data_IF_308733893932
#
_entry.id   IF_308733893932
#
_cell.length_a   1.000
_cell.length_b   1.000
_cell.length_c   1.000
_cell.angle_alpha   90.00
_cell.angle_beta   90.00
_cell.angle_gamma   90.00
#
_symmetry.space_group_name_H-M   'P 1'
#
loop_
_entity.id
_entity.type
_entity.pdbx_description
1 polymer ?
#
# COMPACT_ATOMS: atom_id res chain seq x y z
N UNK A 1 -32.88 -0.42 21.35
CA UNK A 1 -32.35 -0.64 22.87
C UNK A 1 -30.85 0.32 22.58
N UNK A 2 -30.59 0.57 24.19
CA UNK A 2 -29.49 1.69 24.22
C UNK A 2 -28.01 0.88 24.27
N UNK A 3 -27.17 0.53 23.25
CA UNK A 3 -25.88 0.30 23.68
C UNK A 3 -25.35 0.11 24.96
N UNK A 4 -25.20 -1.05 25.64
CA UNK A 4 -24.78 -1.48 27.13
C UNK A 4 -23.11 -1.04 26.88
N UNK A 5 -22.81 0.32 27.65
CA UNK A 5 -21.43 0.85 27.79
C UNK A 5 -20.46 0.49 28.94
N UNK A 6 -19.49 -0.44 28.65
CA UNK A 6 -18.55 -0.81 29.57
C UNK A 6 -17.37 -0.05 29.85
N UNK A 7 -17.01 0.31 30.76
CA UNK A 7 -15.62 1.42 30.95
C UNK A 7 -14.91 1.96 30.42
N UNK A 8 -14.84 2.96 30.36
CA UNK A 8 -14.74 4.08 29.06
C UNK A 8 -13.21 4.05 28.61
N UNK A 9 -11.88 3.14 28.74
CA UNK A 9 -10.96 3.18 28.70
C UNK A 9 -10.47 2.28 27.40
N UNK A 10 -11.25 0.78 27.46
CA UNK A 10 -10.53 -0.35 26.81
C UNK A 10 -11.55 0.29 25.33
N UNK A 11 -12.90 0.77 25.63
CA UNK A 11 -14.06 1.15 25.01
C UNK A 11 -13.39 1.97 23.66
N UNK A 12 -12.41 2.70 24.23
CA UNK A 12 -12.18 3.82 23.22
C UNK A 12 -11.00 3.74 22.19
N UNK A 13 -10.00 2.75 22.46
CA UNK A 13 -9.03 1.28 21.44
C UNK A 13 -10.02 0.91 20.73
N UNK A 14 -11.00 -0.27 21.10
CA UNK A 14 -11.84 -1.03 20.28
C UNK A 14 -13.05 -0.23 19.57
N UNK A 15 -13.40 0.83 19.56
CA UNK A 15 -13.91 1.94 19.00
C UNK A 15 -13.23 2.49 17.48
N UNK A 16 -11.82 2.58 18.00
CA UNK A 16 -11.20 3.08 16.68
C UNK A 16 -10.59 1.79 15.68
N UNK A 17 -10.77 0.72 16.14
CA UNK A 17 -10.35 -0.17 15.48
C UNK A 17 -11.64 -0.67 14.69
N UNK A 18 -12.94 -0.72 15.42
CA UNK A 18 -14.33 -0.82 14.97
C UNK A 18 -14.07 -0.37 13.40
N UNK A 19 -14.05 1.34 13.75
CA UNK A 19 -13.99 2.23 12.97
C UNK A 19 -12.95 1.93 11.64
N UNK A 20 -11.92 1.27 12.34
CA UNK A 20 -10.88 1.17 11.17
C UNK A 20 -11.44 -0.12 10.25
N UNK A 21 -11.89 -1.39 10.47
CA UNK A 21 -12.83 -2.25 9.72
C UNK A 21 -14.04 -2.31 9.20
N UNK A 22 -14.61 -0.99 9.40
CA UNK A 22 -16.10 -0.79 8.92
C UNK A 22 -14.93 0.19 7.65
N UNK A 23 -14.14 0.81 7.55
CA UNK A 23 -13.79 1.62 6.39
C UNK A 23 -13.12 0.92 5.39
N UNK A 24 -12.16 -0.03 6.13
CA UNK A 24 -11.86 -1.29 4.64
C UNK A 24 -12.50 -1.73 4.37
N UNK A 25 -13.58 -2.40 5.65
CA UNK A 25 -14.45 -3.64 4.41
C UNK A 25 -15.62 -2.19 3.51
N UNK A 26 -16.15 -1.39 3.88
CA UNK A 26 -17.15 -0.38 3.24
C UNK A 26 -15.82 -0.02 1.47
N UNK A 27 -14.44 0.13 1.91
CA UNK A 27 -13.50 -0.05 0.61
C UNK A 27 -13.32 -0.75 -0.39
N UNK A 28 -13.87 -1.84 0.68
CA UNK A 28 -13.00 -3.39 -0.46
C UNK A 28 -15.07 -3.22 -1.46
N UNK A 29 -15.72 -3.08 -0.63
CA UNK A 29 -17.32 -3.11 -1.06
C UNK A 29 -16.86 -2.42 -2.25
N UNK A 30 -16.58 -0.90 -2.05
CA UNK A 30 -16.84 -0.24 -3.38
C UNK A 30 -16.11 -0.26 -4.52
N UNK A 31 -14.32 -0.74 -4.21
CA UNK A 31 -13.71 -0.33 -5.16
C UNK A 31 -13.71 -1.82 -5.89
N UNK A 32 -13.81 -2.92 -5.11
CA UNK A 32 -14.00 -4.36 -5.74
C UNK A 32 -15.20 -4.96 -5.95
N UNK A 33 -16.73 -3.92 -5.83
CA UNK A 33 -17.97 -4.48 -5.84
C UNK A 33 -18.21 -6.07 -5.02
N UNK A 34 -17.37 -5.81 -4.02
CA UNK A 34 -17.62 -7.13 -3.13
C UNK A 34 -18.45 -6.62 -1.49
N UNK A 35 -19.76 -6.42 -1.96
CA UNK A 35 -20.75 -5.87 -0.89
C UNK A 35 -20.90 -6.78 0.36
N UNK A 36 -20.77 -8.02 -0.03
CA UNK A 36 -20.55 -8.94 1.02
C UNK A 36 -19.69 -8.61 2.81
N UNK A 37 -18.44 -7.47 1.99
CA UNK A 37 -17.85 -7.29 3.30
C UNK A 37 -18.34 -6.55 4.09
N UNK A 38 -19.15 -5.58 3.41
CA UNK A 38 -20.02 -5.15 4.59
C UNK A 38 -20.66 -5.96 5.62
N UNK A 39 -21.82 -6.98 4.79
CA UNK A 39 -21.76 -8.31 5.91
C UNK A 39 -21.12 -9.35 6.56
N UNK A 40 -19.88 -9.36 6.04
CA UNK A 40 -18.74 -9.25 7.08
C UNK A 40 -18.14 -8.78 8.26
N UNK A 41 -18.50 -7.17 8.35
CA UNK A 41 -18.25 -6.39 9.42
C UNK A 41 -19.54 -6.92 10.55
N UNK A 42 -20.78 -6.77 9.78
CA UNK A 42 -21.49 -7.13 10.72
C UNK A 42 -21.41 -7.94 11.35
N UNK A 43 -21.18 -9.00 10.84
CA UNK A 43 -20.51 -10.85 11.56
C UNK A 43 -19.50 -10.09 12.69
N UNK A 44 -18.55 -10.04 11.81
CA UNK A 44 -17.74 -9.12 12.74
C UNK A 44 -18.15 -9.00 14.24
N UNK A 45 -19.04 -7.59 13.95
CA UNK A 45 -19.67 -7.15 15.43
C UNK A 45 -20.53 -7.85 16.30
N UNK A 46 -20.87 -9.10 15.47
CA UNK A 46 -21.60 -9.89 16.21
C UNK A 46 -20.55 -10.70 17.60
N UNK A 47 -20.13 -11.14 16.84
CA UNK A 47 -18.26 -11.63 17.24
C UNK A 47 -17.88 -11.21 18.46
N UNK A 48 -17.77 -9.85 18.11
CA UNK A 48 -17.15 -8.80 19.37
C UNK A 48 -18.47 -8.87 20.01
N UNK A 49 -19.74 -9.40 20.32
CA UNK A 49 -20.98 -9.28 21.01
C UNK A 49 -21.31 -7.48 21.11
N UNK A 50 -20.87 -7.04 20.31
CA UNK A 50 -21.73 -6.05 19.70
C UNK A 50 -22.98 -6.27 19.47
N UNK A 51 -24.21 -5.87 19.28
CA UNK A 51 -25.49 -6.19 18.87
C UNK A 51 -26.65 -5.60 18.66
N UNK A 52 -27.45 -4.75 17.62
CA UNK A 52 -28.59 -4.30 17.38
C UNK A 52 -28.99 -4.93 16.20
N UNK A 53 -30.60 -4.39 16.25
CA UNK A 53 -31.11 -4.53 15.38
C UNK A 53 -30.89 -4.80 13.83
N UNK A 54 -30.02 -3.30 13.47
CA UNK A 54 -29.55 -3.25 12.37
C UNK A 54 -28.19 -3.74 11.97
N UNK A 55 -27.58 -4.48 12.89
CA UNK A 55 -26.84 -5.55 13.00
C UNK A 55 -27.01 -6.90 12.55
N UNK A 56 -27.96 -7.04 13.09
CA UNK A 56 -28.84 -8.73 12.54
C UNK A 56 -29.20 -8.48 11.37
N UNK A 57 -30.23 -7.62 11.17
CA UNK A 57 -30.28 -7.24 9.65
C UNK A 57 -29.66 -7.63 8.61
N UNK A 58 -28.25 -6.79 8.60
CA UNK A 58 -26.92 -6.63 8.02
C UNK A 58 -26.62 -7.88 7.89
N UNK A 59 -26.22 -8.35 8.80
CA UNK A 59 -25.53 -9.55 9.31
C UNK A 59 -26.48 -11.17 8.01
N UNK A 60 -27.72 -11.10 8.32
CA UNK A 60 -28.64 -11.91 7.51
C UNK A 60 -29.05 -11.19 5.82
N UNK A 61 -28.15 -10.69 5.33
CA UNK A 61 -28.61 -10.09 4.02
C UNK A 61 -27.40 -11.32 2.83
N UNK A 62 -28.50 -11.00 1.84
CA UNK A 62 -27.87 -11.73 0.99
C UNK A 62 -26.59 -11.16 0.15
N UNK A 63 -25.85 -11.59 -0.44
CA UNK A 63 -24.39 -10.67 -0.65
C UNK A 63 -24.95 -9.87 -1.85
N UNK A 64 -26.04 -10.19 -2.52
CA UNK A 64 -26.30 -9.56 -3.69
C UNK A 64 -27.49 -8.16 -3.74
N UNK A 65 -28.11 -8.11 -2.44
CA UNK A 65 -28.83 -7.43 -2.00
C UNK A 65 -28.37 -6.28 -1.71
N UNK A 66 -27.23 -5.34 -2.66
CA UNK A 66 -26.45 -4.10 -2.98
C UNK A 66 -27.15 -2.85 -1.83
N UNK A 67 -28.59 -2.73 -2.09
CA UNK A 67 -29.62 -1.63 -2.20
C UNK A 67 -29.78 -1.76 -0.55
N UNK A 68 -30.06 -2.97 0.15
CA UNK A 68 -30.22 -3.31 1.69
C UNK A 68 -29.34 -3.65 2.47
N UNK A 69 -28.04 -3.96 2.40
CA UNK A 69 -26.88 -4.01 2.30
C UNK A 69 -26.24 -2.50 2.57
N UNK A 70 -26.30 -1.61 1.52
CA UNK A 70 -26.10 -0.62 1.49
C UNK A 70 -26.33 0.12 2.61
N UNK A 71 -28.02 0.35 2.65
CA UNK A 71 -28.96 1.05 4.12
C UNK A 71 -28.24 0.24 5.22
N UNK A 72 -28.41 -0.63 5.31
CA UNK A 72 -28.26 -1.11 6.72
C UNK A 72 -26.73 -1.02 7.37
N UNK A 73 -25.90 -0.92 6.20
CA UNK A 73 -24.62 -0.41 6.79
C UNK A 73 -24.10 0.88 7.13
N UNK A 74 -24.95 1.82 6.77
CA UNK A 74 -24.59 3.02 7.04
C UNK A 74 -25.62 3.09 7.89
N UNK A 75 -26.67 2.75 8.52
CA UNK A 75 -27.44 2.74 9.87
C UNK A 75 -26.83 2.35 11.11
N UNK A 76 -25.69 0.62 10.77
CA UNK A 76 -24.73 0.33 11.85
C UNK A 76 -23.83 1.58 12.08
N UNK A 77 -23.25 1.78 11.14
CA UNK A 77 -21.90 2.52 11.10
C UNK A 77 -22.14 4.24 11.77
N UNK A 78 -23.82 5.05 11.25
CA UNK A 78 -24.51 6.13 12.55
C UNK A 78 -24.92 5.65 13.59
N UNK A 79 -24.73 4.24 14.18
CA UNK A 79 -25.26 3.75 15.52
C UNK A 79 -23.88 3.98 16.29
N UNK A 80 -23.01 3.43 15.85
CA UNK A 80 -21.23 3.37 16.51
C UNK A 80 -20.69 4.93 15.90
N UNK A 81 -21.49 5.65 15.24
CA UNK A 81 -21.24 6.72 15.34
C UNK A 81 -19.53 7.10 14.56
N UNK A 82 -19.61 6.21 13.48
CA UNK A 82 -18.33 5.93 12.56
C UNK A 82 -18.50 7.27 11.07
N UNK A 83 -17.85 8.18 11.23
CA UNK A 83 -18.16 9.23 9.83
C UNK A 83 -17.32 8.99 9.13
N UNK A 84 -17.19 9.52 7.76
CA UNK A 84 -16.72 9.84 6.90
C UNK A 84 -15.82 8.61 6.51
N UNK A 85 -16.69 7.66 5.72
CA UNK A 85 -16.39 6.28 5.29
C UNK A 85 -16.05 6.89 3.99
N UNK A 86 -16.23 7.48 3.33
CA UNK A 86 -15.61 7.83 1.64
C UNK A 86 -14.29 8.41 1.84
N UNK A 87 -13.89 8.89 3.50
CA UNK A 87 -12.58 9.29 3.27
C UNK A 87 -11.68 8.89 3.38
N UNK A 88 -10.35 8.84 2.26
CA UNK A 88 -9.19 7.87 1.93
C UNK A 88 -9.66 6.51 1.77
N UNK A 89 -10.79 6.68 0.83
CA UNK A 89 -10.69 4.78 0.53
C UNK A 89 -9.86 3.94 0.07
N UNK A 90 -8.81 4.80 -0.93
CA UNK A 90 -7.66 4.00 -1.59
C UNK A 90 -6.65 3.66 -0.35
N UNK A 91 -6.27 4.26 0.98
CA UNK A 91 -5.73 4.08 1.99
C UNK A 91 -6.53 2.71 2.58
N UNK A 92 -7.69 2.99 2.82
CA UNK A 92 -8.84 1.76 3.59
C UNK A 92 -8.17 0.84 2.90
N UNK A 93 -8.77 0.58 1.57
CA UNK A 93 -8.36 -0.59 1.15
C UNK A 93 -7.14 -1.45 0.61
N UNK A 94 -6.43 -0.38 0.86
CA UNK A 94 -5.04 -0.65 0.66
C UNK A 94 -4.82 -1.57 2.30
N UNK A 95 -4.96 -0.76 3.01
CA UNK A 95 -5.42 -1.29 4.95
C UNK A 95 -6.17 -2.73 4.59
N UNK A 96 -7.25 -2.82 4.12
CA UNK A 96 -8.11 -4.59 3.86
C UNK A 96 -7.14 -4.93 3.22
N UNK A 97 -6.53 -4.98 2.06
CA UNK A 97 -5.71 -6.25 1.46
C UNK A 97 -4.65 -6.41 2.33
N UNK A 98 -3.84 -5.62 3.05
CA UNK A 98 -2.83 -5.86 4.34
C UNK A 98 -2.74 -6.59 4.96
N UNK A 99 -4.56 -7.01 5.76
CA UNK A 99 -4.83 -7.58 6.96
C UNK A 99 -5.12 -8.71 6.11
N UNK A 100 -5.96 -8.99 5.15
CA UNK A 100 -6.30 -10.25 4.36
C UNK A 100 -5.09 -11.08 4.07
N UNK A 101 -3.94 -10.22 3.42
CA UNK A 101 -3.28 -11.40 2.97
C UNK A 101 -1.94 -11.93 4.04
N UNK A 102 -1.96 -10.71 5.28
CA UNK A 102 -0.76 -10.92 6.44
C UNK A 102 -1.87 -12.38 7.03
N UNK A 103 -3.12 -12.05 7.11
CA UNK A 103 -3.84 -13.52 7.50
C UNK A 103 -4.06 -14.81 6.65
N UNK A 104 -3.44 -14.46 5.69
CA UNK A 104 -3.51 -15.72 4.58
C UNK A 104 -4.92 -15.94 4.14
N UNK A 105 -5.77 -15.15 3.97
CA UNK A 105 -6.98 -15.09 3.86
C UNK A 105 -7.18 -14.66 2.09
N UNK A 106 -5.65 -13.79 1.58
CA UNK A 106 -5.77 -14.13 0.25
C UNK A 106 -4.24 -14.21 -0.34
N UNK A 107 -4.07 -14.82 -0.94
CA UNK A 107 -2.60 -14.88 -1.64
C UNK A 107 -1.98 -13.85 -1.92
N UNK A 108 -1.02 -14.16 -1.91
CA UNK A 108 -0.07 -12.47 -2.15
C UNK A 108 -0.08 -12.08 -3.11
N UNK A 109 0.20 -12.66 -4.46
CA UNK A 109 0.21 -12.71 -5.97
C UNK A 109 -0.97 -12.25 -6.23
N UNK A 110 -1.94 -12.99 -5.66
CA UNK A 110 -3.58 -12.51 -6.42
C UNK A 110 -3.82 -10.85 -5.58
N UNK A 111 -3.30 -10.60 -4.42
CA UNK A 111 -3.08 -9.28 -3.91
C UNK A 111 -2.51 -8.24 -4.93
N UNK A 112 -1.07 -8.42 -5.45
CA UNK A 112 -0.22 -7.82 -6.44
C UNK A 112 -1.31 -7.37 -7.71
N UNK A 113 -1.78 -8.79 -8.28
CA UNK A 113 -3.25 -8.58 -8.95
C UNK A 113 -3.96 -7.32 -8.96
N UNK A 114 -4.73 -7.51 -7.98
CA UNK A 114 -5.79 -6.38 -7.63
C UNK A 114 -4.60 -5.42 -7.30
N UNK A 115 -3.77 -4.85 -6.46
CA UNK A 115 -3.32 -3.37 -6.86
C UNK A 115 -2.50 -2.99 -7.74
N UNK A 116 -1.97 -3.57 -8.92
CA UNK A 116 -1.77 -3.42 -9.94
C UNK A 116 -2.88 -2.70 -11.11
N UNK A 117 -4.43 -3.40 -11.04
CA UNK A 117 -5.47 -2.51 -11.24
C UNK A 117 -5.85 -1.63 -10.52
N UNK A 118 -5.56 -1.37 -9.30
CA UNK A 118 -5.91 0.04 -8.73
C UNK A 118 -5.42 0.89 -9.19
N UNK A 119 -4.14 1.36 -9.69
CA UNK A 119 -3.77 2.35 -10.63
C UNK A 119 -4.70 2.78 -12.11
N UNK A 120 -5.29 1.94 -12.69
CA UNK A 120 -6.27 2.06 -14.15
C UNK A 120 -7.64 2.23 -12.98
N UNK A 121 -7.88 2.04 -12.25
CA UNK A 121 -9.01 1.89 -11.29
C UNK A 121 -9.36 3.44 -10.83
N UNK A 122 -8.17 3.59 -10.02
CA UNK A 122 -8.35 5.00 -9.45
C UNK A 122 -7.62 5.97 -9.85
N UNK A 123 -6.75 5.83 -10.72
CA UNK A 123 -5.56 6.78 -11.20
C UNK A 123 -4.55 7.77 -10.48
N UNK A 124 -4.55 6.83 -8.97
CA UNK A 124 -3.86 7.50 -8.39
C UNK A 124 -2.45 6.99 -8.22
N UNK A 125 -1.49 7.84 -8.53
CA UNK A 125 0.11 7.10 -8.95
C UNK A 125 0.30 6.87 -7.88
N UNK A 126 -0.17 6.81 -6.66
CA UNK A 126 0.33 5.80 -5.96
C UNK A 126 0.61 4.54 -5.67
N UNK A 127 0.02 3.68 -6.43
CA UNK A 127 0.00 2.68 -7.34
C UNK A 127 0.63 2.25 -8.57
N UNK A 128 1.44 3.38 -9.51
CA UNK A 128 2.10 3.04 -10.13
C UNK A 128 2.96 1.96 -10.05
N UNK A 129 3.64 2.26 -8.66
CA UNK A 129 4.82 1.70 -8.19
C UNK A 129 4.57 0.14 -8.29
N UNK A 130 3.52 -0.33 -8.23
CA UNK A 130 2.61 -1.64 -8.30
C UNK A 130 2.60 -2.68 -9.93
N UNK A 131 2.41 -1.89 -10.90
CA UNK A 131 2.36 -1.49 -11.91
C UNK A 131 3.77 -2.50 -12.39
N UNK A 132 4.74 -1.19 -12.01
CA UNK A 132 5.95 -1.76 -12.41
C UNK A 132 7.08 -2.68 -11.64
N UNK A 133 5.97 -3.10 -10.81
CA UNK A 133 6.89 -4.18 -9.79
C UNK A 133 5.99 -5.38 -10.22
N UNK A 134 4.78 -5.22 -10.72
CA UNK A 134 4.34 -6.56 -11.59
C UNK A 134 5.20 -6.79 -12.78
N UNK A 135 5.13 -6.11 -13.96
CA UNK A 135 6.41 -6.24 -14.44
C UNK A 135 7.49 -7.15 -14.17
N UNK A 136 7.79 -6.79 -13.23
CA UNK A 136 9.35 -7.10 -12.78
C UNK A 136 9.07 -8.40 -12.20
N UNK A 137 8.14 -8.72 -11.85
CA UNK A 137 7.43 -10.18 -11.37
C UNK A 137 6.98 -11.00 -12.67
N UNK A 138 6.69 -10.46 -13.40
CA UNK A 138 6.40 -11.38 -14.89
C UNK A 138 8.00 -11.42 -15.43
N UNK A 139 8.65 -10.72 -15.77
CA UNK A 139 10.12 -10.98 -15.83
C UNK A 139 11.33 -12.35 -15.20
N UNK A 140 10.70 -11.81 -13.84
CA UNK A 140 11.04 -13.42 -12.95
C UNK A 140 10.50 -14.60 -13.13
N UNK A 141 9.68 -14.71 -13.80
CA UNK A 141 9.12 -15.97 -14.13
C UNK A 141 9.61 -16.47 -15.77
N UNK A 142 10.15 -15.70 -16.39
CA UNK A 142 11.02 -15.60 -17.52
C UNK A 142 13.19 -15.77 -17.26
N UNK A 143 13.28 -15.80 -15.94
CA UNK A 143 14.16 -16.12 -15.43
C UNK A 143 15.43 -14.51 -15.57
N UNK A 144 14.61 -13.64 -15.78
CA UNK A 144 15.16 -12.38 -15.73
C UNK A 144 14.92 -11.43 -14.79
N UNK A 145 16.20 -11.17 -13.99
CA UNK A 145 16.05 -10.52 -12.34
C UNK A 145 15.89 -8.91 -12.90
N UNK A 146 15.04 -8.02 -12.46
CA UNK A 146 15.32 -6.60 -12.13
C UNK A 146 16.04 -6.22 -11.18
N UNK A 147 17.08 -5.20 -11.09
CA UNK A 147 18.32 -5.22 -10.14
C UNK A 147 17.72 -4.01 -9.58
N UNK A 148 16.39 -3.64 -9.31
CA UNK A 148 15.64 -2.49 -8.55
C UNK A 148 15.23 -3.35 -7.06
N UNK A 149 14.43 -4.80 -7.05
CA UNK A 149 13.73 -5.32 -6.70
C UNK A 149 14.46 -6.65 -5.89
N UNK A 150 14.95 -6.82 -4.87
CA UNK A 150 15.58 -7.96 -4.45
C UNK A 150 14.47 -9.49 -4.07
N UNK A 151 14.39 -9.80 -5.75
CA UNK A 151 13.54 -11.01 -5.36
C UNK A 151 13.85 -12.05 -6.53
N UNK A 152 13.12 -13.15 -5.41
CA UNK A 152 13.52 -14.30 -6.55
C UNK A 152 11.96 -15.21 -6.25
N UNK A 153 11.80 -16.08 -6.72
CA UNK A 153 10.69 -17.26 -6.40
C UNK A 153 10.59 -17.71 -5.46
N UNK A 154 11.62 -17.71 -4.36
CA UNK A 154 11.53 -18.23 -3.15
C UNK A 154 11.02 -17.28 -1.84
N UNK A 155 11.01 -15.94 -2.66
CA UNK A 155 10.88 -14.94 -1.47
C UNK A 155 9.84 -14.29 -2.01
N UNK A 156 9.13 -14.76 -3.26
CA UNK A 156 8.17 -13.49 -3.60
C UNK A 156 6.97 -13.40 -3.06
N UNK A 157 6.60 -13.97 -2.36
CA UNK A 157 5.59 -13.99 -1.47
C UNK A 157 5.39 -13.07 0.14
N UNK A 158 6.73 -13.57 0.44
CA UNK A 158 6.73 -12.60 1.52
C UNK A 158 7.33 -11.44 1.39
N UNK A 159 8.00 -11.06 0.53
CA UNK A 159 8.55 -9.95 -0.26
C UNK A 159 6.92 -8.46 -0.06
N UNK A 160 5.99 -9.48 -1.51
CA UNK A 160 4.63 -9.10 -1.42
C UNK A 160 4.07 -8.66 0.10
N UNK A 161 3.45 -9.05 0.72
CA UNK A 161 3.15 -9.56 1.85
C UNK A 161 3.96 -8.03 3.07
N UNK A 162 5.41 -7.89 3.15
CA UNK A 162 6.07 -7.05 3.51
C UNK A 162 6.16 -5.55 2.77
N UNK A 163 5.58 -5.41 1.43
CA UNK A 163 5.77 -4.06 0.23
C UNK A 163 4.08 -3.62 0.92
N UNK A 164 3.12 -4.89 0.85
CA UNK A 164 1.92 -3.36 1.22
C UNK A 164 2.16 -2.74 2.61
N UNK A 165 2.73 -3.88 3.68
CA UNK A 165 2.89 -3.76 4.81
C UNK A 165 3.43 -1.47 4.69
N UNK A 166 4.66 -2.03 4.72
CA UNK A 166 5.87 -0.83 3.72
C UNK A 166 5.18 0.11 3.18
N UNK A 167 4.11 -0.11 2.42
CA UNK A 167 2.79 0.83 1.68
C UNK A 167 2.10 1.86 2.34
N UNK A 168 1.60 1.13 2.96
CA UNK A 168 0.65 1.49 4.54
C UNK A 168 1.36 2.21 5.27
N UNK A 169 2.30 2.72 5.68
CA UNK A 169 3.72 3.02 6.41
C UNK A 169 3.56 3.93 5.59
N UNK A 170 3.67 3.90 4.47
CA UNK A 170 4.49 5.38 3.94
C UNK A 170 3.36 6.23 2.48
N UNK A 171 2.17 5.67 2.57
CA UNK A 171 0.92 6.07 2.23
C UNK A 171 0.17 7.60 2.91
N UNK A 172 0.14 8.26 4.43
CA UNK A 172 0.34 8.97 5.01
C UNK A 172 1.34 9.99 4.82
N UNK A 173 2.49 9.37 4.14
CA UNK A 173 4.03 10.39 4.14
C UNK A 173 3.95 11.33 2.75
N UNK A 174 4.27 12.52 3.37
CA UNK A 174 4.73 13.09 2.40
C UNK A 174 5.64 12.70 1.21
N UNK A 175 5.65 11.86 0.52
CA UNK A 175 6.74 11.29 -0.27
C UNK A 175 6.79 12.72 -1.43
N UNK A 176 8.69 12.56 -1.39
CA UNK A 176 8.99 13.13 -2.74
C UNK A 176 8.32 12.85 -4.27
N UNK A 177 8.34 14.05 -5.26
CA UNK A 177 7.45 13.46 -6.74
C UNK A 177 8.05 12.33 -7.14
N UNK A 178 9.73 12.30 -7.16
CA UNK A 178 10.27 10.89 -7.46
C UNK A 178 10.98 9.96 -6.95
N UNK A 179 10.24 9.85 -5.72
CA UNK A 179 10.87 8.55 -4.21
C UNK A 179 10.91 7.44 -4.83
N UNK A 180 9.79 7.04 -5.51
CA UNK A 180 10.52 4.96 -6.45
C UNK A 180 12.02 5.57 -6.88
N UNK A 181 12.24 6.30 -7.75
CA UNK A 181 13.23 6.82 -8.80
C UNK A 181 14.62 6.77 -7.59
N UNK A 182 14.60 7.44 -6.40
CA UNK A 182 15.30 7.63 -5.70
C UNK A 182 16.22 6.83 -4.75
N UNK A 183 17.23 6.43 -4.67
CA UNK A 183 17.53 5.46 -4.25
C UNK A 183 19.27 5.76 -2.72
N UNK A 184 19.43 4.96 -1.71
CA UNK A 184 20.17 5.38 -0.66
C UNK A 184 21.88 4.92 -1.92
N UNK A 185 22.57 5.79 -1.52
CA UNK A 185 23.89 5.34 -2.41
C UNK A 185 24.84 4.83 -0.97
N UNK A 186 25.05 3.26 -1.12
CA UNK A 186 25.84 2.72 0.13
C UNK A 186 27.23 3.37 0.04
N UNK A 187 27.81 4.16 -0.37
CA UNK A 187 29.12 4.93 -0.14
C UNK A 187 29.18 6.21 0.37
N UNK A 188 28.15 7.10 0.07
CA UNK A 188 28.13 8.19 0.64
C UNK A 188 26.59 8.27 2.15
N UNK A 189 25.85 7.29 1.68
CA UNK A 189 24.42 7.06 2.87
C UNK A 189 23.50 8.01 2.28
N UNK A 190 23.42 9.09 1.30
CA UNK A 190 22.69 9.87 1.00
C UNK A 190 21.54 9.67 0.05
N UNK A 191 20.41 10.14 0.27
CA UNK A 191 19.22 10.20 -0.69
C UNK A 191 19.61 10.36 -2.02
N UNK A 192 19.48 10.06 -3.12
CA UNK A 192 19.80 11.11 -4.37
C UNK A 192 18.71 9.85 -5.52
N UNK A 193 18.82 10.78 -7.00
CA UNK A 193 18.41 9.93 -7.71
C UNK A 193 19.46 9.79 -8.42
N UNK A 194 20.26 8.09 -8.58
CA UNK A 194 20.81 7.92 -9.33
C UNK A 194 21.20 8.00 -11.18
N UNK A 195 22.18 8.98 -11.54
CA UNK A 195 22.59 8.86 -12.75
C UNK A 195 22.91 7.73 -13.62
N UNK A 196 22.11 7.90 -14.58
CA UNK A 196 22.54 6.50 -15.76
C UNK A 196 23.70 7.17 -16.63
N UNK A 197 24.67 6.12 -16.79
CA UNK A 197 25.91 5.96 -17.50
C UNK A 197 25.89 5.00 -18.40
N UNK A 198 26.80 5.16 -19.73
CA UNK A 198 26.57 4.19 -20.60
C UNK A 198 28.36 4.11 -21.31
N UNK A 199 28.66 2.74 -20.96
CA UNK A 199 29.84 2.93 -21.16
C UNK A 199 29.99 2.79 -23.09
N UNK A 200 31.30 2.86 -23.35
CA UNK A 200 31.44 3.66 -24.59
C UNK A 200 31.81 2.10 -25.29
N UNK A 201 32.47 1.29 -24.90
CA UNK A 201 33.09 -0.30 -25.72
C UNK A 201 32.17 -1.11 -25.42
N UNK A 202 31.17 -1.35 -24.18
CA UNK A 202 30.41 -2.32 -24.49
C UNK A 202 28.43 -2.50 -24.44
N UNK A 203 28.31 -1.18 -24.43
CA UNK A 203 26.70 -0.81 -24.42
C UNK A 203 26.26 -1.07 -22.87
N UNK A 204 26.76 -1.66 -21.82
CA UNK A 204 26.50 -1.75 -20.73
C UNK A 204 25.80 -0.31 -20.12
N UNK A 205 24.46 -0.29 -19.70
CA UNK A 205 24.29 0.88 -18.67
C UNK A 205 25.05 0.63 -16.85
N UNK A 206 25.32 1.48 -15.97
CA UNK A 206 25.31 1.33 -14.79
C UNK A 206 25.18 2.26 -13.72
N UNK A 207 24.41 2.01 -12.70
CA UNK A 207 24.20 3.55 -12.06
C UNK A 207 25.54 4.54 -11.34
N UNK A 208 25.36 5.80 -11.65
CA UNK A 208 26.79 6.64 -10.95
C UNK A 208 25.59 7.36 -9.71
N UNK A 209 26.23 7.40 -8.79
CA UNK A 209 25.50 8.82 -7.64
C UNK A 209 26.53 10.11 -7.88
N UNK A 210 25.25 10.91 -8.11
CA UNK A 210 24.79 12.06 -8.02
C UNK A 210 25.99 12.58 -7.39
N UNK A 211 26.12 12.81 -6.21
CA UNK A 211 26.31 13.20 -4.76
C UNK A 211 28.12 13.34 -4.69
N UNK A 212 28.62 11.91 -4.88
CA UNK A 212 29.32 11.42 -4.45
C UNK A 212 30.29 10.92 -5.33
N UNK A 213 29.88 10.70 -6.76
CA UNK A 213 30.09 10.18 -8.19
C UNK A 213 30.15 8.38 -7.85
N UNK A 214 30.33 8.18 -6.94
CA UNK A 214 30.30 6.79 -6.93
C UNK A 214 29.52 5.58 -8.02
N UNK A 215 30.31 4.48 -8.32
CA UNK A 215 29.76 3.39 -8.86
C UNK A 215 29.14 2.42 -7.81
N UNK A 216 29.09 2.49 -6.67
CA UNK A 216 28.20 1.83 -5.81
C UNK A 216 26.92 0.90 -5.95
N UNK A 217 26.85 0.13 -4.77
CA UNK A 217 25.40 -0.48 -4.96
C UNK A 217 23.98 0.90 -4.53
N UNK A 218 23.15 0.81 -4.74
CA UNK A 218 22.01 1.34 -4.72
C UNK A 218 21.06 0.44 -3.82
N UNK A 219 20.51 1.20 -2.87
CA UNK A 219 19.02 0.44 -1.97
C UNK A 219 17.93 2.03 -2.29
N UNK A 220 17.27 1.37 -3.72
CA UNK A 220 16.08 2.05 -3.92
C UNK A 220 14.91 1.97 -3.07
N UNK A 221 14.49 3.29 -3.55
CA UNK A 221 12.93 3.35 -2.43
C UNK A 221 11.43 2.66 -3.18
N UNK A 222 12.19 1.98 -4.61
CA UNK A 222 10.86 1.14 -4.58
C UNK A 222 11.12 -0.15 -4.31
N UNK A 223 12.25 -0.59 -3.93
CA UNK A 223 12.75 -1.70 -3.27
C UNK A 223 12.33 -2.05 -1.58
N UNK A 224 11.75 -3.22 -1.03
CA UNK A 224 11.73 -2.73 0.36
C UNK A 224 12.60 -2.62 1.26
N UNK A 225 13.85 -2.94 1.00
CA UNK A 225 15.09 -2.32 2.10
C UNK A 225 15.31 -1.16 1.87
N UNK A 226 15.49 -0.48 0.75
CA UNK A 226 15.14 1.25 0.51
C UNK A 226 13.97 1.68 1.65
N UNK A 227 12.58 1.45 1.50
CA UNK A 227 11.62 1.87 1.82
C UNK A 227 11.67 1.78 3.78
N UNK A 228 12.20 0.74 4.21
CA UNK A 228 12.78 0.92 5.46
C UNK A 228 13.62 1.32 5.49
N UNK A 229 14.97 1.27 5.02
CA UNK A 229 16.20 2.48 5.77
C UNK A 229 15.21 4.04 5.40
N UNK A 230 14.44 4.58 4.33
CA UNK A 230 13.84 6.01 4.30
C UNK A 230 12.80 5.79 5.89
N UNK A 231 11.96 5.06 5.92
CA UNK A 231 10.90 5.25 7.23
C UNK A 231 11.96 5.00 8.36
N UNK A 232 13.15 4.18 8.72
CA UNK A 232 14.01 4.47 9.85
C UNK A 232 14.41 5.74 9.67
N UNK A 233 15.15 6.32 9.00
CA UNK A 233 15.55 7.97 9.30
C UNK A 233 14.70 8.73 9.20
N UNK A 234 13.44 8.73 8.72
CA UNK A 234 12.35 10.06 8.98
C UNK A 234 11.98 10.00 10.17
N UNK A 235 11.67 8.42 11.21
CA UNK A 235 11.40 8.45 12.49
C UNK A 235 12.31 8.62 13.79
N UNK A 236 13.57 9.28 12.80
CA UNK A 236 15.56 8.80 14.00
C UNK A 236 14.83 10.77 14.24
N UNK A 237 15.05 10.74 15.95
CA UNK A 237 15.07 12.15 16.22
C UNK A 237 16.39 13.25 15.64
N UNK A 238 17.12 12.25 15.02
CA UNK A 238 18.86 12.87 15.15
C UNK A 238 18.93 13.21 13.62
N UNK A 239 18.21 12.72 12.46
CA UNK A 239 18.61 12.76 11.13
C UNK A 239 17.51 14.78 10.67
N UNK A 240 18.00 15.37 10.96
CA UNK A 240 17.82 16.62 10.07
C UNK A 240 17.82 16.20 8.54
N UNK A 241 16.79 15.44 8.13
CA UNK A 241 16.29 15.48 6.26
C UNK A 241 16.29 16.62 6.31
N UNK A 242 17.90 16.89 5.68
CA UNK A 242 17.62 18.10 4.73
C UNK A 242 17.60 17.49 2.80
N UNK A 243 16.31 17.64 3.12
CA UNK A 243 15.25 17.79 1.50
C UNK A 243 16.21 18.53 0.78
N UNK A 244 17.86 18.97 0.87
CA UNK A 244 18.67 19.28 -0.65
C UNK A 244 18.05 18.89 -1.82
N UNK A 245 16.82 18.59 -2.25
CA UNK A 245 16.54 17.67 -3.52
C UNK A 245 16.90 18.86 -4.18
N UNK A 246 17.95 18.70 -5.33
CA UNK A 246 18.16 19.61 -6.19
C UNK A 246 17.71 19.37 -6.93
N UNK A 247 16.71 20.20 -7.13
CA UNK A 247 15.46 20.12 -8.75
C UNK A 247 15.84 20.85 -10.07
N UNK A 248 17.05 19.19 -10.63
CA UNK A 248 17.00 19.34 -12.41
C UNK A 248 16.48 19.51 -12.70
N UNK A 249 16.09 19.86 -13.97
CA UNK A 249 14.83 19.42 -14.70
C UNK A 249 15.06 18.42 -15.56
N UNK A 250 13.61 18.05 -15.96
CA UNK A 250 13.12 16.44 -16.52
C UNK A 250 14.12 16.33 -17.55
N UNK A 251 14.93 15.36 -17.91
CA UNK A 251 15.23 14.86 -19.08
C UNK A 251 14.39 13.68 -19.31
N UNK A 252 13.42 14.23 -20.65
CA UNK A 252 12.04 13.03 -21.13
C UNK A 252 13.45 12.25 -21.48
N UNK A 253 13.05 10.87 -20.96
CA UNK A 253 13.27 9.78 -21.18
C UNK A 253 12.61 9.35 -22.52
N UNK A 254 12.90 9.26 -23.74
CA UNK A 254 12.51 9.21 -25.09
C UNK A 254 12.11 7.33 -25.05
N UNK A 255 11.00 6.54 -24.90
CA UNK A 255 11.31 5.21 -24.97
C UNK A 255 12.28 4.89 -25.93
N UNK A 256 12.73 3.95 -25.74
CA UNK A 256 13.57 3.33 -26.56
C UNK A 256 12.70 1.46 -26.55
N UNK A 257 11.97 1.82 -27.05
CA UNK A 257 11.61 0.37 -27.67
C UNK A 257 10.69 0.23 -29.17
N UNK A 258 11.19 0.70 -29.67
CA UNK A 258 11.24 0.01 -31.14
C UNK A 258 12.86 -0.24 -31.95
N UNK A 259 13.30 -1.04 -31.88
CA UNK A 259 13.86 -1.65 -33.20
C UNK A 259 14.09 -3.23 -32.69
#
# INVERSE_FOLDING_TARGET
>A
MPLVWYEGKVLKLELKEIEKIAKENYSAAKLQNKWYECVNFALYLLDEKIESENIYILAGLDSDDYDNINKYFFAVTNELKIVKMDEDINYNFLCYLGRKVHNDEIEAIYALTILEKMYYQTNDKRFWEWVEFGNAVDLLEDGITYYEYDINKDNLCDYIKEKILLDIDLYKEQLPDNFFKMAFCEKCKKLVIPEIKKTLFRKKFFYKCNNCKATSKFLWCSDNKGKKLYLERKNSPNTRFNADIVDKPQIQVRRMLDK
#
